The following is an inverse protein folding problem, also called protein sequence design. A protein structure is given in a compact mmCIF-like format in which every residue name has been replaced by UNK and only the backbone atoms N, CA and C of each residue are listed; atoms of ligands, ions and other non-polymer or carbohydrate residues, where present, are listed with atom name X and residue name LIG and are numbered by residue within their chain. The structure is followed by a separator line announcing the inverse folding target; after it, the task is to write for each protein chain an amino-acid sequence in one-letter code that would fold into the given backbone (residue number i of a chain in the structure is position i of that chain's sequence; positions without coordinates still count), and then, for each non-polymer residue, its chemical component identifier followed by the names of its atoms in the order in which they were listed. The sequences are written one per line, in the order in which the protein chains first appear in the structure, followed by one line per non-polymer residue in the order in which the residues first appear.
data_IF_946598139181
#
_entry.id   IF_946598139181
#
_cell.length_a   1.000
_cell.length_b   1.000
_cell.length_c   1.000
_cell.angle_alpha   90.00
_cell.angle_beta   90.00
_cell.angle_gamma   90.00
#
_symmetry.space_group_name_H-M   'P 1'
#
loop_
_entity.id
_entity.type
_entity.pdbx_description
1 polymer ?
#
# COMPACT_ATOMS: atom_id res chain seq x y z
N UNK A 1 23.80 30.74 0.84
CA UNK A 1 23.04 30.37 -0.74
C UNK A 1 23.65 29.76 -1.51
N UNK A 2 23.50 28.27 -1.70
CA UNK A 2 24.36 27.77 -2.66
C UNK A 2 23.26 26.38 -3.23
N UNK A 3 22.74 26.63 -4.36
CA UNK A 3 21.73 26.04 -5.25
C UNK A 3 22.31 24.95 -5.66
N UNK A 4 22.39 23.64 -5.86
CA UNK A 4 22.67 22.81 -6.86
C UNK A 4 21.63 22.16 -7.52
N UNK A 5 21.86 22.41 -8.66
CA UNK A 5 20.82 22.13 -9.66
C UNK A 5 21.16 20.09 -9.73
N UNK A 6 20.23 19.80 -10.23
CA UNK A 6 20.28 18.73 -10.58
C UNK A 6 18.97 17.83 -11.62
N UNK A 7 19.08 18.29 -12.64
CA UNK A 7 18.55 17.63 -13.72
C UNK A 7 17.73 16.68 -13.95
N UNK A 8 16.33 17.58 -14.97
CA UNK A 8 16.37 16.77 -16.05
C UNK A 8 16.09 15.35 -16.16
N UNK A 9 15.09 14.65 -16.21
CA UNK A 9 14.89 13.73 -16.02
C UNK A 9 12.80 13.36 -15.86
N UNK A 10 12.28 14.90 -15.93
CA UNK A 10 10.76 14.95 -15.28
C UNK A 10 9.83 14.84 -16.43
N UNK A 11 9.89 13.90 -17.47
CA UNK A 11 8.71 13.48 -17.91
C UNK A 11 7.78 12.38 -17.53
N UNK A 12 8.06 11.65 -16.83
CA UNK A 12 7.10 10.37 -16.22
C UNK A 12 7.83 10.15 -14.91
N UNK A 13 7.62 11.56 -13.90
CA UNK A 13 7.93 10.79 -12.28
C UNK A 13 6.62 11.94 -12.12
N UNK A 14 5.40 11.55 -12.19
CA UNK A 14 4.43 11.79 -11.43
C UNK A 14 4.94 12.19 -10.09
N UNK A 15 4.73 13.10 -9.63
CA UNK A 15 5.46 13.65 -7.80
C UNK A 15 4.09 12.78 -7.02
N UNK A 16 4.03 11.76 -6.11
CA UNK A 16 3.21 11.71 -5.38
C UNK A 16 1.58 12.22 -5.29
N UNK A 17 1.90 13.92 -4.84
CA UNK A 17 1.20 14.78 -4.80
C UNK A 17 0.05 15.12 -6.41
N UNK A 18 0.75 14.73 -7.35
CA UNK A 18 0.45 14.80 -8.70
C UNK A 18 -0.65 13.46 -8.63
N UNK A 19 0.23 12.19 -8.36
CA UNK A 19 -0.72 10.80 -8.70
C UNK A 19 -1.57 11.01 -8.31
N UNK A 20 -1.58 11.44 -6.68
CA UNK A 20 -3.17 11.66 -5.85
C UNK A 20 -3.83 12.72 -6.66
N UNK A 21 -3.84 13.47 -7.02
CA UNK A 21 -4.66 14.28 -7.91
C UNK A 21 -5.43 13.70 -9.22
N UNK A 22 -4.63 13.24 -10.06
CA UNK A 22 -5.04 12.73 -11.22
C UNK A 22 -5.98 11.26 -11.05
N UNK A 23 -5.62 10.46 -9.58
CA UNK A 23 -5.89 9.13 -9.58
C UNK A 23 -7.02 9.20 -8.61
N UNK A 24 -6.62 9.46 -7.33
CA UNK A 24 -7.48 9.43 -6.05
C UNK A 24 -8.94 10.94 -5.77
N UNK A 25 -8.31 11.98 -6.14
CA UNK A 25 -9.39 13.04 -5.62
C UNK A 25 -8.23 14.84 -5.55
N UNK A 26 -9.33 15.59 -4.78
CA UNK A 26 -8.33 16.68 -4.55
C UNK A 26 -7.98 16.73 -3.66
N UNK A 27 -6.50 17.52 -3.84
CA UNK A 27 -5.51 16.92 -2.57
C UNK A 27 -5.86 18.83 -1.97
N UNK A 28 -6.44 17.95 -1.06
CA UNK A 28 -6.26 18.94 0.20
C UNK A 28 -5.33 19.48 1.03
N UNK A 29 -4.97 20.46 2.00
CA UNK A 29 -3.38 20.85 2.24
C UNK A 29 -2.95 19.69 3.63
N UNK A 30 -4.07 19.58 4.26
CA UNK A 30 -3.71 18.31 5.21
C UNK A 30 -3.32 16.97 4.49
N UNK A 31 -4.20 16.41 3.08
CA UNK A 31 -3.52 15.74 2.61
C UNK A 31 -2.10 15.49 1.89
N UNK A 32 -1.95 16.41 1.33
CA UNK A 32 -0.57 16.97 0.71
C UNK A 32 0.46 17.45 1.92
N UNK A 33 0.48 17.20 3.06
CA UNK A 33 1.21 17.28 4.63
C UNK A 33 1.45 16.02 4.87
N UNK A 34 0.37 14.88 5.04
CA UNK A 34 0.41 13.94 4.76
C UNK A 34 1.11 13.00 4.04
N UNK A 35 0.94 13.39 3.03
CA UNK A 35 1.92 12.68 1.43
C UNK A 35 3.43 13.09 1.83
N UNK A 36 3.71 14.22 2.08
CA UNK A 36 4.71 14.59 2.10
C UNK A 36 5.92 13.93 3.64
N UNK A 37 4.65 13.97 4.56
CA UNK A 37 5.12 13.06 6.13
C UNK A 37 5.70 11.54 5.43
N UNK A 38 5.02 10.49 4.74
CA UNK A 38 5.27 9.65 4.37
C UNK A 38 6.18 9.67 3.79
N UNK A 39 6.70 10.44 2.24
CA UNK A 39 7.50 10.68 1.56
C UNK A 39 9.28 10.68 2.51
N UNK A 40 8.95 11.65 3.25
CA UNK A 40 9.99 11.62 4.30
C UNK A 40 10.51 10.07 4.70
N UNK A 41 9.82 9.55 5.49
CA UNK A 41 9.76 8.28 6.39
C UNK A 41 10.31 7.77 5.34
N UNK A 42 9.71 7.18 4.10
CA UNK A 42 10.00 6.05 3.29
C UNK A 42 10.45 6.27 1.96
N UNK A 43 9.75 6.71 1.23
CA UNK A 43 10.52 7.32 -0.40
C UNK A 43 9.00 7.41 -1.29
N UNK A 44 9.20 8.10 -2.08
CA UNK A 44 7.82 8.61 -2.98
C UNK A 44 8.16 7.54 -3.69
N UNK A 45 8.49 6.54 -4.06
CA UNK A 45 7.97 5.05 -4.61
C UNK A 45 6.74 4.72 -4.26
N UNK A 46 7.02 4.21 -2.86
CA UNK A 46 6.45 3.70 -2.26
C UNK A 46 5.35 4.48 -1.55
N UNK A 47 5.46 5.64 -1.55
CA UNK A 47 4.19 6.24 -1.38
C UNK A 47 2.95 5.99 -2.72
N UNK A 48 3.66 6.25 -4.07
CA UNK A 48 3.04 6.19 -5.03
C UNK A 48 2.47 4.58 -5.14
N UNK A 49 3.59 3.83 -5.12
CA UNK A 49 2.89 2.41 -4.96
C UNK A 49 1.90 1.87 -4.37
N UNK A 50 1.59 2.41 -2.82
CA UNK A 50 0.83 2.40 -1.89
C UNK A 50 -0.59 2.96 -2.39
N UNK A 51 -0.68 3.94 -3.31
CA UNK A 51 -1.92 4.63 -4.23
C UNK A 51 -2.58 3.69 -5.17
N UNK A 52 -1.09 2.91 -6.03
CA UNK A 52 -1.76 2.61 -6.79
C UNK A 52 -2.46 0.96 -6.40
N UNK A 53 -2.37 0.37 -5.50
CA UNK A 53 -2.78 -0.34 -4.79
C UNK A 53 -4.10 -0.21 -3.99
N UNK A 54 -4.59 0.95 -3.26
CA UNK A 54 -5.62 1.34 -3.22
C UNK A 54 -6.56 1.68 -4.19
N UNK A 55 -6.09 2.01 -5.43
CA UNK A 55 -7.13 2.25 -6.64
C UNK A 55 -7.41 0.45 -7.37
N UNK A 56 -6.29 -0.16 -6.89
CA UNK A 56 -6.41 -1.35 -7.54
C UNK A 56 -7.72 -2.46 -6.41
N UNK A 57 -8.03 -1.96 -5.53
CA UNK A 57 -9.05 -2.46 -4.24
C UNK A 57 -10.04 -1.52 -4.59
N UNK A 58 -10.25 -0.50 -5.47
CA UNK A 58 -11.37 0.79 -5.14
C UNK A 58 -11.61 1.21 -3.72
N UNK A 59 -10.49 1.34 -3.52
CA UNK A 59 -10.07 1.98 -1.65
C UNK A 59 -9.87 3.25 -2.07
N UNK A 60 -10.09 4.41 -3.00
CA UNK A 60 -9.69 5.65 -3.22
C UNK A 60 -9.28 6.81 -1.94
N UNK A 61 -9.25 6.31 -0.78
CA UNK A 61 -8.58 7.08 0.27
C UNK A 61 -7.59 6.86 0.59
N UNK A 62 -7.13 8.01 0.87
CA UNK A 62 -5.70 8.00 1.46
C UNK A 62 -5.16 7.34 3.00
N UNK A 63 -6.40 7.38 3.64
CA UNK A 63 -6.21 6.79 5.08
C UNK A 63 -6.20 5.22 4.26
N UNK A 64 -6.88 4.53 3.41
CA UNK A 64 -6.12 3.04 3.18
C UNK A 64 -4.59 3.35 2.58
N UNK A 65 -4.15 3.70 2.35
CA UNK A 65 -2.79 4.18 1.15
C UNK A 65 -1.76 4.35 2.75
N UNK A 66 -2.05 4.99 3.59
CA UNK A 66 -1.48 4.97 4.65
C UNK A 66 -1.15 3.55 5.56
N UNK A 67 -2.62 3.26 5.82
CA UNK A 67 -2.27 1.45 6.50
C UNK A 67 -1.34 0.31 5.57
N UNK A 68 -1.37 0.66 3.99
CA UNK A 68 -0.13 -0.03 3.48
C UNK A 68 1.14 0.47 3.90
N UNK A 69 1.21 1.77 3.70
CA UNK A 69 2.66 2.17 4.44
C UNK A 69 2.87 1.69 6.02
N UNK A 70 2.15 1.74 6.96
CA UNK A 70 2.32 1.64 8.66
C UNK A 70 2.71 0.13 8.05
N UNK A 71 2.57 -0.77 7.71
CA UNK A 71 2.46 -2.38 7.16
C UNK A 71 3.69 -2.48 6.40
N UNK A 72 4.44 -1.32 5.72
CA UNK A 72 6.02 -1.96 5.35
C UNK A 72 6.67 -1.33 6.00
N UNK A 73 6.28 0.12 6.55
CA UNK A 73 7.34 0.60 7.58
C UNK A 73 7.29 -0.33 8.79
N UNK A 74 6.50 -1.38 9.46
CA UNK A 74 6.65 -2.13 10.64
C UNK A 74 7.07 -3.55 10.16
N UNK A 75 7.32 -3.56 8.43
CA UNK A 75 7.59 -5.12 7.86
C UNK A 75 9.57 -4.64 7.70
N UNK A 76 9.77 -3.62 7.72
CA UNK A 76 11.17 -2.98 7.51
C UNK A 76 11.72 -3.00 5.82
N UNK A 77 9.94 -2.75 5.11
CA UNK A 77 10.35 -2.55 3.82
C UNK A 77 10.56 -1.67 3.39
N UNK A 78 11.53 -1.67 2.36
CA UNK A 78 12.42 -0.06 1.63
C UNK A 78 12.46 -0.27 0.02
N UNK A 79 11.93 -1.17 -0.45
CA UNK A 79 11.86 -1.45 -1.84
C UNK A 79 10.62 -2.00 -2.74
N UNK A 80 10.46 -1.82 -3.36
CA UNK A 80 8.85 -2.02 -4.18
C UNK A 80 9.06 -3.57 -4.07
N UNK A 81 10.23 -4.33 -4.29
CA UNK A 81 10.38 -5.56 -4.59
C UNK A 81 9.80 -6.01 -3.00
N UNK A 82 10.31 -5.81 -2.01
CA UNK A 82 9.79 -5.74 -0.54
C UNK A 82 8.90 -5.94 -0.22
N UNK A 83 7.67 -4.56 -0.63
CA UNK A 83 6.61 -4.67 -1.01
C UNK A 83 5.89 -5.42 -1.60
N UNK A 84 6.10 -6.63 -2.82
CA UNK A 84 5.65 -7.31 -3.73
C UNK A 84 5.48 -8.69 -2.94
N UNK A 85 6.97 -9.26 -2.27
CA UNK A 85 6.79 -9.93 -1.21
C UNK A 85 6.15 -9.98 -0.45
N UNK A 86 6.32 -8.91 0.60
CA UNK A 86 5.18 -9.07 1.67
C UNK A 86 3.35 -8.88 1.12
N UNK A 87 3.28 -8.93 -0.36
CA UNK A 87 1.74 -8.82 -0.68
C UNK A 87 1.26 -10.49 -0.98
N UNK A 88 2.69 -11.50 -1.33
CA UNK A 88 2.48 -12.42 -2.12
C UNK A 88 2.43 -13.41 -0.73
N UNK A 89 3.22 -13.14 0.71
CA UNK A 89 3.25 -13.57 2.05
C UNK A 89 1.90 -14.16 2.67
N UNK A 90 0.70 -12.77 2.19
CA UNK A 90 -0.23 -12.03 2.64
C UNK A 90 -1.40 -13.37 2.00
N UNK A 91 -1.07 -13.44 0.84
CA UNK A 91 -2.13 -14.32 -0.26
C UNK A 91 -1.84 -15.48 0.03
N UNK A 92 -0.52 -15.88 0.13
CA UNK A 92 -0.62 -17.36 0.60
C UNK A 92 -1.07 -17.83 2.27
N UNK A 93 -1.18 -17.05 3.11
CA UNK A 93 -1.53 -17.32 4.18
C UNK A 93 -3.07 -16.96 4.59
N UNK A 94 -3.67 -16.12 3.68
CA UNK A 94 -5.29 -15.82 3.62
C UNK A 94 -5.70 -17.50 3.74
N UNK A 95 -4.96 -18.11 2.42
CA UNK A 95 -5.64 -19.11 1.70
C UNK A 95 -5.62 -20.39 2.96
N UNK A 96 -4.49 -20.70 3.59
CA UNK A 96 -4.42 -21.61 4.43
C UNK A 96 -5.56 -21.51 5.54
N UNK A 97 -5.59 -20.20 5.83
CA UNK A 97 -6.34 -19.77 7.10
C UNK A 97 -8.33 -19.90 6.78
N UNK A 98 -8.53 -19.77 5.52
CA UNK A 98 -9.92 -20.13 4.81
C UNK A 98 -10.17 -21.63 4.63
N UNK A 99 -9.04 -22.21 4.41
CA UNK A 99 -9.10 -23.53 4.13
C UNK A 99 -9.28 -24.58 5.59
N UNK A 100 -8.38 -23.79 6.90
CA UNK A 100 -8.52 -24.80 8.12
C UNK A 100 -9.67 -24.28 8.36
N UNK A 101 -10.46 -23.12 8.70
CA UNK A 101 -12.10 -22.75 9.20
C UNK A 101 -12.99 -23.84 8.27
N UNK A 102 -12.96 -23.69 7.27
CA UNK A 102 -13.56 -24.86 5.89
C UNK A 102 -13.64 -25.77 6.54
N UNK A 103 -12.49 -26.72 6.77
CA UNK A 103 -12.58 -28.00 7.25
C UNK A 103 -12.88 -27.93 9.14
N UNK A 104 -12.35 -27.28 9.36
CA UNK A 104 -12.75 -27.24 10.66
C UNK A 104 -14.89 -27.29 10.74
N UNK A 105 -14.85 -26.35 9.98
CA UNK A 105 -16.35 -26.44 9.35
C UNK A 105 -17.18 -27.79 9.26
N UNK A 106 -17.12 -27.85 8.76
CA UNK A 106 -17.28 -29.23 7.61
C UNK A 106 -16.78 -30.88 8.93
N UNK A 107 -15.89 -30.90 9.40
CA UNK A 107 -15.79 -32.05 10.72
C UNK A 107 -17.09 -31.46 11.48
N UNK A 108 -16.83 -30.44 12.30
CA UNK A 108 -18.21 -30.25 12.81
C UNK A 108 -19.38 -30.38 12.64
N UNK A 109 -19.76 -29.93 11.40
CA UNK A 109 -21.07 -30.54 10.40
C UNK A 109 -20.76 -32.16 10.44
N UNK A 110 -19.65 -32.76 10.45
CA UNK A 110 -19.82 -34.14 10.20
C UNK A 110 -20.38 -34.63 11.35
N UNK A 111 -19.86 -34.67 13.14
CA UNK A 111 -19.66 -34.65 13.78
C UNK A 111 -20.99 -34.64 14.55
N UNK A 112 -21.98 -33.17 14.14
CA UNK A 112 -23.50 -32.72 14.64
C UNK A 112 -24.64 -33.63 13.76
N UNK A 113 -24.37 -34.58 12.77
CA UNK A 113 -25.04 -35.30 11.71
C UNK A 113 -25.14 -36.71 12.50
N UNK A 114 -24.97 -37.06 13.35
CA UNK A 114 -25.40 -37.97 14.34
C UNK A 114 -26.49 -37.88 15.25
#
# INVERSE_FOLDING_TARGET
RKRKERDEDAATASTPHDFYEQNIGMLSPFIAERITQWCEEMSDELVVESMRRALQQNKCFFKYCEAILKRWQTAGVTSIEGAEALSLEKRANGKDKDEKETYIFEEIRKERNL
#
